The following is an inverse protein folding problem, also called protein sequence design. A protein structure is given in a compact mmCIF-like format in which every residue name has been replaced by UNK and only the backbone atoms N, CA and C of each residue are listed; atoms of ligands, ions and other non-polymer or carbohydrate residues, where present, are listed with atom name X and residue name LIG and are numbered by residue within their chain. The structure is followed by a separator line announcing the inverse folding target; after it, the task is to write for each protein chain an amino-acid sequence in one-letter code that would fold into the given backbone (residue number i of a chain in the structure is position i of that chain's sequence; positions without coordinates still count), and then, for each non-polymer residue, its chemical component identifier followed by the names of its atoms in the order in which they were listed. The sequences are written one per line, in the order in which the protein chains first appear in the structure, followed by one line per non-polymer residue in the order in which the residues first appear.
data_IF_217103861872
#
_entry.id   IF_217103861872
#
_cell.length_a   1.000
_cell.length_b   1.000
_cell.length_c   1.000
_cell.angle_alpha   90.00
_cell.angle_beta   90.00
_cell.angle_gamma   90.00
#
_symmetry.space_group_name_H-M   'P 1'
#
loop_
_entity.id
_entity.type
_entity.pdbx_description
1 polymer ?
#
# COMPACT_ATOMS: atom_id res chain seq x y z
N UNK A 1 0.86 -12.42 -3.92
CA UNK A 1 2.20 -11.44 -3.23
C UNK A 1 2.44 -11.60 -2.01
N UNK A 2 3.99 -11.37 -1.21
CA UNK A 2 4.06 -11.76 -0.03
C UNK A 2 3.68 -10.04 0.95
N UNK A 3 3.51 -9.21 0.50
CA UNK A 3 2.87 -7.83 0.83
C UNK A 3 1.32 -8.16 0.82
N UNK A 4 0.70 -9.19 -0.42
CA UNK A 4 -0.94 -9.18 0.25
C UNK A 4 -1.10 -9.81 1.33
N UNK A 5 -0.05 -10.69 1.94
CA UNK A 5 -0.53 -11.24 3.14
C UNK A 5 0.08 -10.80 4.53
N UNK A 6 0.60 -9.61 4.05
CA UNK A 6 0.75 -8.78 5.01
C UNK A 6 0.04 -7.44 5.27
N UNK A 7 -0.85 -7.13 4.14
CA UNK A 7 -2.18 -6.09 3.67
C UNK A 7 -3.33 -7.10 4.76
N UNK A 8 -3.56 -8.46 4.44
CA UNK A 8 -4.37 -9.12 4.98
C UNK A 8 -4.73 -9.32 6.51
N UNK A 9 -3.40 -8.90 7.24
CA UNK A 9 -3.20 -8.77 8.55
C UNK A 9 -3.89 -7.55 9.16
N UNK A 10 -3.14 -6.59 8.66
CA UNK A 10 -3.42 -5.29 9.07
C UNK A 10 -4.73 -4.47 8.66
N UNK A 11 -4.95 -4.41 7.58
CA UNK A 11 -5.97 -3.89 6.89
C UNK A 11 -7.49 -4.52 7.16
N UNK A 12 -8.11 -3.16 7.44
CA UNK A 12 -9.84 -3.79 7.74
C UNK A 12 -9.99 -4.54 6.10
N UNK A 13 -11.40 -5.12 6.47
CA UNK A 13 -11.69 -6.20 5.45
C UNK A 13 -11.90 -5.09 3.88
N UNK A 14 -12.92 -4.05 4.10
CA UNK A 14 -13.03 -3.26 2.86
C UNK A 14 -11.98 -2.42 2.29
N UNK A 15 -10.50 -2.00 3.20
CA UNK A 15 -9.49 -1.85 2.61
C UNK A 15 -8.99 -2.85 1.83
N UNK A 16 -9.15 -4.25 2.46
CA UNK A 16 -8.31 -5.19 1.84
C UNK A 16 -8.84 -5.82 0.45
N UNK A 17 -10.21 -5.35 0.58
CA UNK A 17 -10.57 -5.46 -1.24
C UNK A 17 -9.94 -4.59 -1.87
N UNK A 18 -10.02 -3.14 -2.03
CA UNK A 18 -9.43 -1.71 -2.36
C UNK A 18 -7.77 -2.20 -2.63
N UNK A 19 -7.08 -2.91 -1.77
CA UNK A 19 -5.82 -3.68 -1.91
C UNK A 19 -5.64 -4.19 -2.89
N UNK A 20 -6.28 -5.46 -3.19
CA UNK A 20 -6.73 -6.63 -3.96
C UNK A 20 -6.79 -5.97 -5.10
N UNK A 21 -7.95 -5.27 -5.24
CA UNK A 21 -7.84 -4.23 -6.71
C UNK A 21 -6.55 -3.87 -7.29
N UNK A 22 -6.22 -3.24 -6.27
CA UNK A 22 -4.71 -1.93 -6.41
C UNK A 22 -3.52 -3.47 -6.98
N UNK A 23 -3.81 -4.52 -6.69
CA UNK A 23 -2.74 -5.96 -6.44
C UNK A 23 -2.42 -6.35 -8.56
N UNK A 24 -4.13 -6.47 -8.78
CA UNK A 24 -4.61 -6.86 -10.11
C UNK A 24 -3.82 -6.01 -11.03
N UNK A 25 -4.54 -4.46 -10.75
CA UNK A 25 -3.93 -3.68 -11.82
C UNK A 25 -2.20 -3.60 -11.80
N UNK A 26 -1.60 -4.02 -10.55
CA UNK A 26 -0.20 -3.66 -10.26
C UNK A 26 0.39 -4.99 -11.40
N UNK A 27 -0.24 -5.90 -12.43
CA UNK A 27 0.16 -7.38 -12.84
C UNK A 27 0.19 -6.38 -14.60
N UNK A 28 -0.25 -5.11 -14.75
CA UNK A 28 -0.26 -4.72 -15.74
C UNK A 28 1.12 -3.56 -16.39
N UNK A 29 2.25 -3.62 -15.03
CA UNK A 29 3.58 -2.93 -15.40
C UNK A 29 4.51 -4.19 -15.08
N UNK A 30 5.40 -3.63 -16.21
CA UNK A 30 6.91 -3.89 -15.55
C UNK A 30 7.86 -3.31 -14.98
N UNK A 31 9.19 -3.60 -14.33
CA UNK A 31 10.08 -2.19 -13.60
C UNK A 31 11.19 -2.29 -14.00
N UNK A 32 11.84 -0.78 -14.44
CA UNK A 32 13.33 -1.27 -15.08
C UNK A 32 13.81 -0.71 -13.52
N UNK A 33 15.12 -0.55 -12.92
CA UNK A 33 15.95 0.18 -12.24
C UNK A 33 16.58 0.79 -12.71
N UNK A 34 16.45 2.14 -12.19
CA UNK A 34 17.20 3.59 -13.12
C UNK A 34 18.77 3.73 -12.36
N UNK A 35 18.32 3.63 -10.81
CA UNK A 35 19.27 3.92 -10.52
C UNK A 35 19.25 2.74 -8.74
N UNK A 36 20.38 1.93 -8.87
CA UNK A 36 20.50 0.49 -8.24
C UNK A 36 19.86 1.29 -6.37
N UNK A 37 18.88 0.33 -6.24
CA UNK A 37 18.24 0.53 -4.48
C UNK A 37 17.83 1.41 -4.37
N UNK A 38 17.53 2.19 -5.70
CA UNK A 38 16.97 3.93 -5.19
C UNK A 38 16.08 4.29 -6.04
N UNK A 39 15.98 4.19 -7.42
CA UNK A 39 15.40 4.91 -8.42
C UNK A 39 14.89 3.74 -9.33
N UNK A 40 13.49 3.71 -9.64
CA UNK A 40 12.82 2.21 -10.32
C UNK A 40 11.75 3.45 -11.15
N UNK A 41 11.23 2.56 -12.64
CA UNK A 41 10.02 3.07 -13.40
C UNK A 41 9.36 2.18 -13.34
N UNK A 42 8.51 1.94 -13.51
CA UNK A 42 7.02 0.94 -13.63
C UNK A 42 6.51 1.58 -14.83
N UNK A 43 6.73 0.64 -15.92
CA UNK A 43 5.97 0.86 -17.47
C UNK A 43 5.05 -0.31 -17.53
N UNK A 44 3.95 0.44 -18.32
CA UNK A 44 2.87 -0.90 -18.70
C UNK A 44 3.48 -1.50 -19.77
N UNK A 45 3.13 -2.86 -19.62
CA UNK A 45 3.14 -3.97 -20.74
C UNK A 45 2.62 -3.61 -21.78
N UNK A 46 2.03 -3.19 -22.08
CA UNK A 46 1.07 -2.77 -23.25
C UNK A 46 1.08 -1.46 -23.84
N UNK A 47 2.36 -0.66 -23.70
CA UNK A 47 2.53 0.92 -23.72
C UNK A 47 2.67 1.37 -25.00
N UNK A 48 2.75 0.34 -26.10
CA UNK A 48 2.93 0.62 -27.92
C UNK A 48 1.40 0.67 -27.82
N UNK A 49 0.44 0.04 -27.48
CA UNK A 49 -1.11 0.09 -28.01
C UNK A 49 -1.50 0.91 -27.25
N UNK A 50 -1.53 1.66 -26.51
CA UNK A 50 -1.70 2.78 -25.74
C UNK A 50 -1.62 4.34 -26.49
N UNK A 51 -2.70 4.98 -26.13
CA UNK A 51 -2.71 6.18 -26.64
C UNK A 51 -1.66 7.44 -26.48
N UNK A 52 -1.26 8.02 -27.31
CA UNK A 52 0.10 8.37 -26.88
C UNK A 52 -0.38 9.54 -25.53
N UNK A 53 -1.15 10.28 -25.36
CA UNK A 53 -1.49 10.98 -24.18
C UNK A 53 -1.69 9.86 -23.03
N UNK A 54 -1.65 9.01 -22.66
CA UNK A 54 -1.84 7.93 -22.04
C UNK A 54 -0.40 8.38 -21.56
N UNK A 55 -0.07 8.46 -19.76
CA UNK A 55 0.56 8.43 -19.26
C UNK A 55 1.31 6.95 -18.86
N UNK A 56 2.02 6.30 -19.49
CA UNK A 56 2.62 4.27 -19.50
C UNK A 56 3.70 4.25 -18.82
N UNK A 57 4.45 5.21 -18.28
CA UNK A 57 5.52 4.92 -17.36
C UNK A 57 5.44 6.37 -16.03
N UNK A 58 5.85 5.32 -15.21
CA UNK A 58 5.48 6.06 -13.34
C UNK A 58 7.22 5.97 -12.98
N UNK A 59 7.95 6.85 -12.48
CA UNK A 59 8.84 6.66 -11.57
C UNK A 59 8.53 6.51 -9.90
N UNK A 60 9.52 5.94 -9.38
CA UNK A 60 8.97 4.99 -7.97
C UNK A 60 10.28 5.44 -7.50
N UNK A 61 10.21 6.07 -6.39
CA UNK A 61 11.77 6.51 -5.72
C UNK A 61 11.61 6.02 -4.51
N UNK A 62 12.86 4.80 -3.46
CA UNK A 62 12.84 4.68 -2.65
C UNK A 62 13.33 5.87 -2.08
N UNK A 63 13.03 6.02 -0.77
CA UNK A 63 13.34 6.96 0.61
C UNK A 63 13.79 6.28 1.89
N UNK A 64 13.99 6.94 3.18
CA UNK A 64 14.55 6.63 3.99
C UNK A 64 14.70 4.86 4.24
N UNK A 65 15.85 4.61 3.91
CA UNK A 65 16.59 3.33 3.70
C UNK A 65 15.52 1.83 4.23
N UNK A 66 14.75 2.38 2.22
CA UNK A 66 13.44 1.22 2.09
C UNK A 66 12.66 1.30 2.89
N UNK A 67 12.28 2.25 3.72
CA UNK A 67 10.85 2.36 4.40
C UNK A 67 9.54 3.31 3.98
N UNK A 68 10.24 3.93 2.98
CA UNK A 68 8.99 4.94 2.17
C UNK A 68 9.15 4.63 0.61
N UNK A 69 8.23 4.84 -0.15
CA UNK A 69 8.29 4.69 -1.49
C UNK A 69 7.55 5.79 -1.78
N UNK A 70 7.58 6.72 -2.97
CA UNK A 70 7.30 7.92 -3.67
C UNK A 70 6.73 7.69 -5.00
N UNK A 71 5.66 7.84 -5.55
CA UNK A 71 5.41 7.52 -6.97
C UNK A 71 5.07 8.82 -7.14
N UNK A 72 5.26 9.02 -8.57
CA UNK A 72 5.14 10.12 -9.36
C UNK A 72 3.31 10.14 -9.70
N UNK A 73 2.45 9.38 -9.01
CA UNK A 73 0.90 9.11 -9.62
C UNK A 73 0.28 9.70 -8.64
N UNK A 74 1.14 10.25 -7.27
CA UNK A 74 0.62 10.39 -6.33
C UNK A 74 -0.60 10.27 -5.51
N UNK A 75 -0.51 8.94 -6.00
CA UNK A 75 -1.88 8.03 -5.28
C UNK A 75 -1.89 7.79 -3.51
N UNK A 76 -0.96 7.41 -2.95
CA UNK A 76 -0.78 8.17 -2.04
C UNK A 76 -0.67 9.11 -1.11
N UNK A 77 -0.25 9.93 -1.28
CA UNK A 77 -0.90 11.34 -0.77
C UNK A 77 -2.17 11.86 -0.74
N UNK A 78 -2.79 11.06 -1.96
CA UNK A 78 -4.16 11.27 -2.04
C UNK A 78 -5.33 10.35 -1.46
N UNK A 79 -4.89 9.10 -1.22
CA UNK A 79 -5.76 8.23 -0.72
C UNK A 79 -5.13 7.81 0.34
N UNK A 80 -4.51 7.62 0.54
CA UNK A 80 -3.35 7.32 1.40
C UNK A 80 -3.04 5.46 1.57
N UNK A 81 -3.16 4.68 0.19
CA UNK A 81 -2.75 3.76 0.03
C UNK A 81 -1.67 3.47 -1.29
N UNK A 82 -0.94 2.79 -1.41
CA UNK A 82 0.20 2.05 -2.30
C UNK A 82 -0.26 1.88 -3.46
N UNK A 83 0.08 2.95 -4.63
CA UNK A 83 -0.62 2.82 -5.80
C UNK A 83 -0.15 1.41 -6.52
N UNK A 84 -0.68 0.71 -7.56
CA UNK A 84 -0.44 -0.34 -8.34
C UNK A 84 1.46 -0.11 -9.12
N UNK A 85 1.79 0.98 -9.19
CA UNK A 85 3.39 1.14 -9.75
C UNK A 85 3.77 0.69 -8.38
N UNK A 86 3.62 1.13 -6.76
CA UNK A 86 4.57 1.06 -5.75
C UNK A 86 4.55 -0.51 -5.96
N UNK A 87 3.62 -1.03 -6.03
CA UNK A 87 3.16 -2.89 -5.49
C UNK A 87 4.05 -3.76 -6.41
N UNK A 88 4.32 -3.02 -7.80
CA UNK A 88 5.26 -3.51 -8.90
C UNK A 88 6.41 -3.29 -8.51
N UNK A 89 7.05 -2.43 -7.89
CA UNK A 89 7.94 -2.18 -7.68
C UNK A 89 8.74 -3.12 -6.22
N UNK A 90 7.45 -2.86 -5.26
CA UNK A 90 7.61 -3.76 -3.93
C UNK A 90 7.77 -5.41 -4.69
N UNK A 91 7.06 -5.61 -5.40
CA UNK A 91 7.41 -7.31 -6.25
C UNK A 91 8.85 -7.63 -6.79
N UNK A 92 9.07 -6.97 -7.65
CA UNK A 92 10.54 -6.67 -8.04
C UNK A 92 11.89 -6.33 -7.48
N UNK A 93 11.59 -5.97 -6.23
CA UNK A 93 12.55 -6.43 -4.94
C UNK A 93 12.51 -7.00 -4.20
N UNK A 94 11.33 -7.82 -4.19
CA UNK A 94 11.15 -8.61 -2.84
C UNK A 94 11.16 -8.29 -2.08
N UNK A 95 10.56 -7.18 -1.66
CA UNK A 95 10.15 -7.14 -0.24
C UNK A 95 8.57 -7.32 0.60
N UNK A 96 8.58 -8.06 1.40
CA UNK A 96 7.66 -9.05 1.99
C UNK A 96 6.84 -8.36 2.43
N UNK A 97 6.61 -6.95 3.45
CA UNK A 97 5.75 -6.42 4.07
C UNK A 97 5.35 -5.19 3.69
N UNK A 98 4.34 -4.48 3.74
CA UNK A 98 4.12 -3.23 3.82
C UNK A 98 5.03 -2.15 4.51
N UNK A 99 5.59 -1.04 3.57
CA UNK A 99 6.58 -0.59 4.09
C UNK A 99 5.78 0.35 5.40
N UNK A 100 6.54 0.59 6.93
CA UNK A 100 5.99 0.92 7.90
C UNK A 100 5.20 2.61 7.59
N UNK A 101 5.94 3.30 7.11
CA UNK A 101 5.06 4.76 6.59
C UNK A 101 4.23 4.47 5.50
N UNK A 102 4.09 3.68 4.81
CA UNK A 102 2.92 3.28 4.16
C UNK A 102 1.52 2.88 4.81
N UNK A 103 1.70 2.60 6.08
CA UNK A 103 0.49 2.18 7.20
C UNK A 103 0.06 3.17 7.69
N UNK A 104 -1.17 3.46 7.24
CA UNK A 104 -1.92 4.79 8.29
C UNK A 104 -3.01 4.13 9.53
N UNK A 105 -2.67 4.13 10.71
CA UNK A 105 -3.62 4.12 11.38
C UNK A 105 -4.94 3.69 11.39
N UNK A 106 -5.90 5.18 11.04
CA UNK A 106 -7.34 5.09 10.20
C UNK A 106 -7.78 3.60 9.51
N UNK A 107 -7.22 3.27 8.64
CA UNK A 107 -6.68 2.29 8.04
C UNK A 107 -6.77 0.46 8.22
N UNK A 108 -6.40 0.69 9.58
CA UNK A 108 -5.97 -0.78 10.26
C UNK A 108 -7.12 -1.18 10.82
N UNK A 109 -7.24 -2.58 11.52
CA UNK A 109 -8.30 -3.23 11.88
C UNK A 109 -8.12 -2.78 13.55
N UNK A 110 -7.08 -2.30 13.70
CA UNK A 110 -6.40 -1.88 15.01
C UNK A 110 -7.46 -0.04 15.08
N UNK A 111 -7.95 0.83 14.05
CA UNK A 111 -8.36 1.54 14.38
C UNK A 111 -8.79 2.32 15.28
N UNK A 112 -9.09 1.54 16.17
CA UNK A 112 -10.20 2.15 16.90
C UNK A 112 -9.42 1.68 18.70
N UNK A 113 -7.91 1.49 18.51
CA UNK A 113 -7.59 1.13 19.99
C UNK A 113 -7.22 2.30 20.87
N UNK A 114 -7.31 3.77 19.95
CA UNK A 114 -6.96 4.53 20.73
C UNK A 114 -8.26 5.67 20.91
N UNK A 115 -8.55 5.01 21.81
CA UNK A 115 -10.09 5.35 22.25
C UNK A 115 -9.51 6.86 23.45
N UNK A 116 -10.18 7.67 22.91
CA UNK A 116 -10.36 9.41 23.84
C UNK A 116 -10.17 8.70 25.24
N UNK A 117 -9.72 9.56 26.35
CA UNK A 117 -9.62 8.90 28.17
C UNK A 117 -11.13 8.77 28.50
N UNK A 118 -12.01 9.29 28.30
CA UNK A 118 -13.50 9.35 28.28
C UNK A 118 -14.44 8.42 27.72
N UNK A 119 -14.08 7.99 26.34
CA UNK A 119 -14.56 6.87 25.78
C UNK A 119 -13.99 5.33 26.11
N UNK A 120 -12.79 5.16 27.13
CA UNK A 120 -12.23 3.86 27.36
C UNK A 120 -13.48 2.98 28.41
N UNK A 121 -13.89 1.89 28.09
CA UNK A 121 -15.01 1.63 28.75
C UNK A 121 -14.41 1.45 30.29
N UNK A 122 -15.02 1.85 31.73
CA UNK A 122 -14.53 1.43 32.94
C UNK A 122 -15.11 -0.02 33.66
N UNK A 123 -14.28 -0.76 32.95
CA UNK A 123 -14.38 -2.42 33.67
C UNK A 123 -14.54 -3.25 33.00
N UNK A 124 -14.42 -4.40 33.48
CA UNK A 124 -14.90 -5.38 32.13
C UNK A 124 -16.40 -6.02 32.83
N UNK A 125 -17.60 -5.85 31.70
CA UNK A 125 -18.86 -5.90 32.05
C UNK A 125 -19.18 -7.60 33.07
N UNK A 126 -18.99 -7.77 34.17
CA UNK A 126 -19.19 -8.98 34.85
C UNK A 126 -21.06 -9.36 34.42
N UNK A 127 -21.20 -9.91 33.85
CA UNK A 127 -22.06 -10.43 33.37
C UNK A 127 -22.84 -10.87 35.05
N UNK A 128 -23.71 -10.05 35.76
CA UNK A 128 -24.78 -10.92 36.21
C UNK A 128 -25.26 -12.34 36.02
N UNK A 129 -25.64 -13.43 36.50
CA UNK A 129 -25.82 -14.59 36.48
C UNK A 129 -27.44 -14.59 37.31
N UNK A 130 -28.22 -14.64 36.09
CA UNK A 130 -29.89 -14.99 36.43
C UNK A 130 -30.12 -15.39 37.85
#
# INVERSE_FOLDING_TARGET
MAVERHAGKIYTRALFEQFEHILYECGAYQVEEIEKGKTYVAIHTEAEHREKWCRISYRVTVLDGDDEFECGCGQFAHMGLLCSHVLKVLDFIRVTEIPKKHILKRWTKNARDILPPHLVPEGPCTAKPI
#
